data_IF_180846392913
#
_entry.id   IF_180846392913
#
_cell.length_a   1.000
_cell.length_b   1.000
_cell.length_c   1.000
_cell.angle_alpha   90.00
_cell.angle_beta   90.00
_cell.angle_gamma   90.00
#
_symmetry.space_group_name_H-M   'P 1'
#
loop_
_entity.id
_entity.type
_entity.pdbx_description
1 polymer ?
#
# COMPACT_ATOMS: atom_id res chain seq x y z
N UNK A 1 1.16 2.47 -7.37
CA UNK A 1 0.83 3.83 -6.45
C UNK A 1 1.63 3.74 -4.99
N UNK A 2 2.59 4.78 -4.25
CA UNK A 2 3.00 4.39 -2.86
C UNK A 2 1.51 4.46 -2.04
N UNK A 3 1.18 3.38 -1.45
CA UNK A 3 0.35 3.82 0.07
C UNK A 3 1.04 3.91 1.11
N UNK A 4 2.17 3.28 1.38
CA UNK A 4 2.74 3.77 2.43
C UNK A 4 4.19 3.85 2.17
N UNK A 5 4.90 4.94 2.75
CA UNK A 5 6.10 5.33 2.90
C UNK A 5 6.40 6.41 3.47
N UNK A 6 7.50 6.18 4.22
CA UNK A 6 8.19 7.88 5.17
C UNK A 6 7.78 8.94 4.74
N UNK A 7 8.15 8.97 3.27
CA UNK A 7 7.28 10.64 2.86
C UNK A 7 6.05 10.16 2.04
N UNK A 8 5.14 11.49 1.75
CA UNK A 8 3.85 11.35 1.00
C UNK A 8 4.56 11.12 -0.06
N UNK A 9 3.84 10.19 -0.68
CA UNK A 9 3.82 9.99 -2.42
C UNK A 9 2.79 11.41 -3.32
N UNK A 10 1.94 11.45 -2.28
CA UNK A 10 0.76 12.86 -2.64
C UNK A 10 0.52 13.70 -1.39
N UNK A 11 0.12 14.64 -1.51
CA UNK A 11 -0.38 15.41 -0.42
C UNK A 11 -1.35 15.32 -0.15
N UNK A 12 -1.91 14.96 1.12
CA UNK A 12 -3.46 14.50 2.11
C UNK A 12 -2.82 13.05 2.14
N UNK A 13 -1.62 12.62 1.69
CA UNK A 13 -1.60 10.86 2.52
C UNK A 13 -0.65 10.96 3.95
N UNK A 14 -1.27 9.77 4.61
CA UNK A 14 -0.46 9.62 5.64
C UNK A 14 0.89 9.03 5.74
N UNK A 15 1.78 9.38 5.85
CA UNK A 15 2.83 8.40 6.35
C UNK A 15 3.48 7.47 7.67
N UNK A 16 3.63 6.31 7.40
CA UNK A 16 4.37 5.99 8.75
C UNK A 16 5.45 5.15 7.82
N UNK A 17 6.45 4.72 8.98
CA UNK A 17 7.79 4.48 8.92
C UNK A 17 7.87 2.92 7.83
N UNK A 18 7.53 2.47 6.86
CA UNK A 18 7.89 1.29 6.38
C UNK A 18 6.94 1.73 5.27
N UNK A 19 6.89 0.54 4.51
CA UNK A 19 6.44 0.20 2.62
C UNK A 19 5.23 -0.20 2.47
N UNK A 20 4.44 -0.15 1.44
CA UNK A 20 3.28 -0.37 0.98
C UNK A 20 3.04 -0.07 -0.32
N UNK A 21 2.97 -0.86 -1.48
CA UNK A 21 3.12 -0.23 -2.81
C UNK A 21 2.00 -1.15 -3.33
N UNK A 22 0.84 -0.27 -4.10
CA UNK A 22 -0.12 -0.77 -4.55
C UNK A 22 0.40 -0.74 -6.45
N UNK A 23 0.79 -2.35 -7.21
CA UNK A 23 1.17 -2.55 -7.91
C UNK A 23 0.24 -3.31 -9.07
N UNK A 24 -0.24 -3.07 -10.20
CA UNK A 24 -1.42 -3.40 -11.10
C UNK A 24 -0.44 -3.30 -13.02
N UNK A 25 -0.60 -4.56 -13.43
CA UNK A 25 -0.42 -5.01 -14.60
C UNK A 25 -1.35 -5.56 -15.04
N UNK A 26 -1.96 -5.07 -16.35
CA UNK A 26 -2.39 -5.94 -17.09
C UNK A 26 -4.35 -6.43 -16.00
N UNK A 27 -4.63 -7.34 -16.40
CA UNK A 27 -5.75 -7.68 -14.95
C UNK A 27 -5.28 -8.37 -13.73
N UNK A 28 -3.76 -8.13 -13.68
CA UNK A 28 -3.06 -8.64 -12.18
C UNK A 28 -2.57 -7.36 -11.18
N UNK A 29 -3.58 -7.65 -10.00
CA UNK A 29 -3.28 -6.28 -9.33
C UNK A 29 -2.73 -6.98 -7.82
N UNK A 30 -1.04 -6.48 -7.33
CA UNK A 30 -0.49 -7.15 -6.44
C UNK A 30 -0.57 -5.95 -5.32
N UNK A 31 -0.20 -6.43 -4.66
CA UNK A 31 0.20 -5.14 -3.09
C UNK A 31 1.79 -5.36 -2.92
N UNK A 32 2.54 -4.89 -2.79
CA UNK A 32 4.28 -5.50 -2.30
C UNK A 32 4.28 -4.31 -1.01
N UNK A 33 4.47 -5.87 0.27
CA UNK A 33 4.43 -4.89 1.23
C UNK A 33 3.01 -4.51 2.01
N UNK A 34 2.70 -4.41 3.28
CA UNK A 34 1.54 -3.71 3.92
C UNK A 34 1.59 -2.77 4.83
N UNK A 35 3.37 -2.42 4.55
CA UNK A 35 3.79 -1.18 5.86
C UNK A 35 3.37 -1.85 7.50
N UNK A 36 3.66 -1.40 8.34
CA UNK A 36 3.41 -1.93 9.74
C UNK A 36 1.81 -1.01 10.50
N UNK A 37 1.00 -0.17 9.49
CA UNK A 37 0.10 0.41 10.56
C UNK A 37 -0.98 0.45 9.37
N UNK A 38 -2.14 -0.94 9.74
CA UNK A 38 -3.30 -1.16 9.01
C UNK A 38 -4.18 0.41 8.43
N UNK A 39 -4.14 0.97 9.60
CA UNK A 39 -4.69 1.84 9.13
C UNK A 39 -4.62 3.42 8.34
N UNK A 40 -3.37 3.27 8.41
CA UNK A 40 -2.21 4.23 7.39
C UNK A 40 -2.89 3.32 5.94
N UNK A 41 -2.60 2.36 5.99
CA UNK A 41 -2.74 1.50 4.47
C UNK A 41 -4.66 1.78 4.08
N UNK A 42 -5.01 1.57 4.88
CA UNK A 42 -6.32 1.75 4.42
C UNK A 42 -6.99 2.92 3.99
N UNK A 43 -6.44 4.06 4.68
CA UNK A 43 -7.09 5.39 5.03
C UNK A 43 -6.53 5.70 3.41
N UNK A 44 -5.06 5.62 3.23
CA UNK A 44 -4.51 5.89 1.66
C UNK A 44 -5.05 5.09 0.74
N UNK A 45 -5.57 3.82 0.76
CA UNK A 45 -6.27 3.42 0.10
C UNK A 45 -7.52 3.91 -0.33
N UNK A 46 -8.16 4.05 0.27
CA UNK A 46 -9.47 5.20 0.33
C UNK A 46 -9.31 5.92 -0.72
N UNK A 47 -8.67 7.12 0.00
CA UNK A 47 -8.19 8.40 -0.50
C UNK A 47 -7.65 7.86 -2.21
N UNK A 48 -7.06 6.80 -2.56
CA UNK A 48 -6.49 6.87 -3.92
C UNK A 48 -7.51 6.07 -5.11
N UNK A 49 -8.73 5.95 -4.01
CA UNK A 49 -9.73 4.79 -4.94
C UNK A 49 -9.23 3.54 -5.32
N UNK A 50 -8.35 2.76 -4.03
CA UNK A 50 -7.87 1.27 -4.52
C UNK A 50 -8.30 0.35 -3.69
N UNK A 51 -9.16 -0.47 -4.50
CA UNK A 51 -10.35 -1.27 -3.73
C UNK A 51 -8.79 -2.75 -3.22
N UNK A 52 -8.94 -2.46 -2.21
CA UNK A 52 -7.64 -3.61 -1.92
C UNK A 52 -8.55 -5.39 -1.78
N UNK A 53 -10.14 -5.05 -1.74
CA UNK A 53 -10.32 -6.51 -2.32
C UNK A 53 -10.20 -7.04 -3.46
N UNK A 54 -9.63 -6.25 -4.22
CA UNK A 54 -9.53 -7.09 -5.59
C UNK A 54 -8.02 -6.92 -5.69
N UNK A 55 -7.18 -7.26 -5.11
CA UNK A 55 -5.62 -7.39 -4.98
C UNK A 55 -5.60 -8.99 -4.94
N UNK A 56 -4.90 -9.50 -6.42
CA UNK A 56 -4.55 -11.16 -6.56
C UNK A 56 -3.57 -11.77 -5.51
N UNK A 57 -2.48 -11.04 -5.34
CA UNK A 57 -1.72 -11.97 -4.00
C UNK A 57 -0.63 -10.58 -3.34
N UNK A 58 -0.13 -10.90 -2.53
CA UNK A 58 0.60 -9.88 -1.43
C UNK A 58 2.15 -10.61 -1.41
N UNK A 59 3.20 -9.55 -1.95
CA UNK A 59 4.16 -9.76 -2.17
C UNK A 59 5.09 -9.48 -0.56
N UNK A 60 5.18 -10.23 0.32
CA UNK A 60 5.83 -9.58 1.50
C UNK A 60 7.58 -9.67 1.08
N UNK A 61 8.35 -8.77 1.15
CA UNK A 61 9.94 -8.66 0.81
C UNK A 61 10.56 -9.09 1.81
N UNK A 62 10.02 -9.17 2.77
CA UNK A 62 10.68 -10.27 4.13
C UNK A 62 10.02 -9.68 5.47
N UNK A 63 9.90 -10.37 6.64
CA UNK A 63 9.44 -9.79 7.59
C UNK A 63 10.37 -9.04 8.41
N UNK A 64 10.03 -7.85 9.28
CA UNK A 64 10.34 -7.24 10.30
C UNK A 64 9.78 -7.79 11.29
N UNK A 65 10.80 -7.43 12.43
CA UNK A 65 10.26 -7.81 13.82
C UNK A 65 9.45 -7.60 14.64
#
# INVERSE_FOLDING_TARGET
MVLMDNNPYKQGLKTAWGLSVHVEINETRLLFDTGPDPAVLKANAEELGIDLTKIDFVVISHAHG
#
